data_IF_617861944463
#
_entry.id   IF_617861944463
#
_cell.length_a   1.000
_cell.length_b   1.000
_cell.length_c   1.000
_cell.angle_alpha   90.00
_cell.angle_beta   90.00
_cell.angle_gamma   90.00
#
_symmetry.space_group_name_H-M   'P 1'
#
loop_
_entity.id
_entity.type
_entity.pdbx_description
1 polymer ?
#
# COMPACT_ATOMS: atom_id res chain seq x y z
N UNK A 1 -17.53 -18.16 -12.99
CA UNK A 1 -17.32 -16.13 -12.85
C UNK A 1 -18.49 -15.92 -12.52
N UNK A 2 -18.29 -14.94 -10.99
CA UNK A 2 -19.16 -14.43 -10.76
C UNK A 2 -19.53 -12.98 -10.44
N UNK A 3 -20.68 -12.84 -11.38
CA UNK A 3 -20.95 -11.49 -12.27
C UNK A 3 -20.83 -10.67 -10.85
N UNK A 4 -20.06 -9.58 -10.98
CA UNK A 4 -20.33 -8.47 -9.66
C UNK A 4 -20.99 -7.47 -10.60
N UNK A 5 -22.16 -6.80 -9.47
CA UNK A 5 -22.22 -5.13 -9.89
C UNK A 5 -21.74 -4.45 -10.21
N UNK A 6 -22.31 -3.34 -11.05
CA UNK A 6 -21.25 -2.55 -11.23
C UNK A 6 -20.81 -1.47 -10.64
N UNK A 7 -21.23 -1.18 -9.82
CA UNK A 7 -20.65 -0.49 -8.40
C UNK A 7 -19.82 -1.07 -7.96
N UNK A 8 -19.99 -3.04 -7.51
CA UNK A 8 -18.52 -3.63 -6.97
C UNK A 8 -17.70 -3.47 -7.83
N UNK A 9 -17.79 -4.25 -9.03
CA UNK A 9 -16.57 -3.23 -9.75
C UNK A 9 -16.05 -2.10 -10.26
N UNK A 10 -16.68 -0.81 -9.98
CA UNK A 10 -16.26 0.63 -9.85
C UNK A 10 -15.17 0.49 -8.43
N UNK A 11 -16.14 -0.18 -6.88
CA UNK A 11 -15.10 0.26 -5.93
C UNK A 11 -14.11 -0.65 -5.95
N UNK A 12 -13.62 -2.01 -6.29
CA UNK A 12 -13.12 -2.98 -6.45
C UNK A 12 -11.53 -1.87 -7.38
N UNK A 13 -11.85 -1.35 -8.33
CA UNK A 13 -11.42 -1.00 -9.21
C UNK A 13 -10.22 0.33 -8.52
N UNK A 14 -11.02 1.02 -7.27
CA UNK A 14 -10.74 2.09 -7.07
C UNK A 14 -9.60 1.52 -6.14
N UNK A 15 -10.24 0.45 -5.24
CA UNK A 15 -9.10 -0.19 -4.07
C UNK A 15 -7.69 -0.43 -4.67
N UNK A 16 -7.80 -1.10 -6.09
CA UNK A 16 -6.61 -1.83 -6.55
C UNK A 16 -5.86 -0.67 -7.38
N UNK A 17 -6.30 0.38 -7.78
CA UNK A 17 -5.47 1.83 -7.81
C UNK A 17 -5.10 2.20 -6.60
N UNK A 18 -5.82 2.27 -5.41
CA UNK A 18 -4.82 3.19 -4.02
C UNK A 18 -3.89 2.15 -3.65
N UNK A 19 -4.18 0.40 -3.63
CA UNK A 19 -3.26 -0.32 -2.69
C UNK A 19 -1.88 -0.22 -4.48
N UNK A 20 -1.86 -0.20 -5.60
CA UNK A 20 -0.75 0.13 -6.29
C UNK A 20 -0.34 1.57 -5.89
N UNK A 21 -0.90 2.28 -5.81
CA UNK A 21 0.01 3.78 -5.48
C UNK A 21 0.44 3.70 -4.25
N UNK A 22 0.12 3.00 -3.28
CA UNK A 22 0.74 2.63 -2.06
C UNK A 22 2.27 1.96 -2.56
N UNK A 23 2.07 0.86 -2.78
CA UNK A 23 3.04 -0.26 -3.30
C UNK A 23 4.31 1.05 -4.10
N UNK A 24 4.03 1.36 -4.79
CA UNK A 24 4.62 2.70 -5.83
C UNK A 24 5.73 3.56 -4.95
N UNK A 25 4.61 3.75 -3.66
CA UNK A 25 4.88 5.11 -2.93
C UNK A 25 5.69 3.53 -1.92
N UNK A 26 5.86 2.91 -1.62
CA UNK A 26 6.69 2.02 -0.92
C UNK A 26 8.19 1.79 -1.74
N UNK A 27 8.11 1.45 -3.12
CA UNK A 27 9.27 1.12 -3.92
C UNK A 27 10.36 2.51 -4.06
N UNK A 28 9.61 3.40 -3.37
CA UNK A 28 10.10 5.21 -3.68
C UNK A 28 11.19 5.17 -2.38
N UNK A 29 10.97 4.29 -1.13
CA UNK A 29 11.47 4.86 0.31
C UNK A 29 12.97 4.32 0.16
N UNK A 30 13.74 4.90 0.23
CA UNK A 30 15.64 4.89 -0.09
C UNK A 30 16.06 4.30 -1.10
N UNK A 31 14.76 4.66 -2.11
CA UNK A 31 15.38 4.21 -3.76
C UNK A 31 16.29 5.76 -4.19
N UNK A 32 16.37 5.27 -5.33
CA UNK A 32 16.49 6.83 -6.26
C UNK A 32 15.44 6.13 -7.16
N UNK A 33 14.93 7.63 -7.93
CA UNK A 33 13.93 6.78 -9.02
C UNK A 33 13.87 5.74 -9.84
N UNK A 34 15.30 5.44 -10.15
CA UNK A 34 15.33 4.41 -11.33
C UNK A 34 15.64 3.06 -11.00
N UNK A 35 15.96 3.34 -9.50
CA UNK A 35 15.61 1.78 -8.66
C UNK A 35 14.03 1.61 -8.19
N UNK A 36 13.66 2.46 -7.75
CA UNK A 36 12.00 2.43 -7.31
C UNK A 36 10.94 1.58 -8.39
N UNK A 37 11.17 1.97 -9.64
CA UNK A 37 10.86 1.41 -11.13
C UNK A 37 10.96 0.01 -10.90
N UNK A 38 12.72 -0.53 -10.98
CA UNK A 38 12.65 -1.79 -10.59
C UNK A 38 12.00 -2.76 -9.97
N UNK A 39 12.20 -1.60 -8.68
CA UNK A 39 11.37 -2.52 -7.32
C UNK A 39 10.24 -3.04 -7.47
N UNK A 40 9.31 -1.79 -8.13
CA UNK A 40 7.80 -1.70 -8.03
C UNK A 40 7.26 -3.11 -9.26
N UNK A 41 8.28 -3.21 -10.19
CA UNK A 41 8.09 -4.08 -11.40
C UNK A 41 8.14 -5.35 -10.63
N UNK A 42 8.54 -5.71 -9.47
CA UNK A 42 8.56 -6.53 -8.86
C UNK A 42 7.85 -6.99 -7.51
N UNK A 43 6.68 -8.20 -7.82
CA UNK A 43 5.63 -9.16 -6.63
C UNK A 43 6.36 -9.14 -5.56
N UNK A 44 5.94 -7.81 -4.81
CA UNK A 44 6.23 -7.95 -3.23
C UNK A 44 7.85 -7.34 -3.10
N UNK A 45 8.24 -6.95 -3.45
CA UNK A 45 9.60 -5.95 -3.50
C UNK A 45 9.68 -4.91 -2.90
N UNK A 46 8.62 -3.51 -3.05
CA UNK A 46 8.44 -2.48 -2.80
C UNK A 46 8.31 -2.83 -1.25
N UNK A 47 7.33 -3.67 -0.66
CA UNK A 47 7.12 -3.80 0.73
C UNK A 47 8.64 -4.65 1.67
N UNK A 48 9.58 -5.13 0.69
CA UNK A 48 10.31 -5.67 1.36
C UNK A 48 11.73 -4.66 1.33
N UNK A 49 11.60 -3.86 0.02
CA UNK A 49 13.06 -2.24 -0.03
C UNK A 49 12.28 -1.59 1.39
N UNK A 50 11.21 -1.70 1.36
CA UNK A 50 10.42 -0.20 2.33
C UNK A 50 11.07 -0.66 3.75
N UNK A 51 10.88 -2.04 4.37
CA UNK A 51 11.15 -2.28 5.79
C UNK A 51 12.62 -2.58 5.85
N UNK A 52 13.42 -2.63 4.81
CA UNK A 52 14.94 -2.21 4.90
C UNK A 52 15.64 -1.12 4.97
N UNK A 53 14.78 -0.39 4.20
CA UNK A 53 14.85 1.44 4.51
C UNK A 53 14.44 1.74 5.55
N UNK A 54 13.36 1.10 6.18
CA UNK A 54 12.91 1.77 7.95
C UNK A 54 14.16 1.36 8.56
N UNK A 55 14.36 -0.09 8.95
CA UNK A 55 15.45 -0.67 9.76
C UNK A 55 16.56 -0.09 9.32
N UNK A 56 16.90 0.86 8.51
CA UNK A 56 18.52 1.50 8.17
C UNK A 56 18.33 2.74 8.07
N UNK A 57 16.73 3.33 8.57
CA UNK A 57 16.76 4.67 9.08
C UNK A 57 17.65 4.86 10.79
N UNK A 58 17.78 5.80 10.66
CA UNK A 58 18.40 6.84 11.92
C UNK A 58 17.66 6.37 13.11
N UNK A 59 17.79 6.45 14.41
CA UNK A 59 17.23 5.82 15.66
C UNK A 59 16.25 6.66 16.06
N UNK A 60 16.17 7.94 15.86
CA UNK A 60 15.38 8.93 15.78
C UNK A 60 13.82 9.00 15.06
N UNK A 61 14.33 8.21 14.18
CA UNK A 61 12.78 7.94 12.53
C UNK A 61 12.47 6.49 12.80
N UNK A 62 13.32 5.91 13.09
CA UNK A 62 13.12 4.21 12.79
C UNK A 62 11.95 3.79 13.25
N UNK A 63 11.05 3.23 14.47
CA UNK A 63 10.23 3.02 14.85
C UNK A 63 9.20 3.56 14.16
N UNK A 64 8.91 5.11 14.02
CA UNK A 64 7.78 5.33 13.47
C UNK A 64 7.72 5.12 11.96
N UNK A 65 8.91 5.11 10.93
CA UNK A 65 8.88 4.43 9.42
C UNK A 65 8.47 2.85 9.46
N UNK A 66 8.97 1.95 10.46
CA UNK A 66 8.57 0.85 10.83
C UNK A 66 7.38 0.80 11.19
N UNK A 67 6.39 1.42 11.56
CA UNK A 67 5.44 1.85 12.12
C UNK A 67 4.25 1.62 10.79
N UNK A 68 5.04 2.71 10.22
CA UNK A 68 4.19 2.99 8.67
C UNK A 68 4.46 2.38 7.89
N UNK A 69 5.43 1.49 7.72
CA UNK A 69 5.51 0.50 6.28
C UNK A 69 4.69 -0.90 7.06
N UNK A 70 4.74 -1.10 8.09
CA UNK A 70 3.78 -1.99 8.83
C UNK A 70 2.78 -2.35 8.52
N UNK A 71 1.68 -0.68 8.81
CA UNK A 71 0.67 -0.51 8.65
C UNK A 71 0.16 -0.44 7.32
N UNK A 72 0.76 -0.16 6.08
CA UNK A 72 0.59 -0.20 4.94
C UNK A 72 0.73 -2.05 4.62
N UNK A 73 1.56 -2.37 4.70
CA UNK A 73 1.66 -3.51 4.55
C UNK A 73 -0.02 -4.29 5.22
N UNK A 74 -0.25 -3.89 6.36
CA UNK A 74 -1.71 -4.56 6.84
C UNK A 74 -2.99 -4.38 5.93
N UNK A 75 -2.65 -3.22 5.69
CA UNK A 75 -3.79 -2.73 4.37
C UNK A 75 -3.87 -3.46 2.86
N UNK A 76 -2.45 -3.74 2.63
CA UNK A 76 -2.26 -4.33 1.22
C UNK A 76 -2.55 -5.49 1.78
N UNK A 77 -2.37 -6.26 2.84
CA UNK A 77 -2.84 -7.88 2.89
C UNK A 77 -4.71 -7.50 3.34
N UNK A 78 -5.17 -6.65 3.52
CA UNK A 78 -6.44 -6.62 3.86
C UNK A 78 -7.28 -6.75 2.48
N UNK A 79 -7.10 -5.77 1.56
CA UNK A 79 -7.48 -5.41 0.41
C UNK A 79 -6.88 -6.82 -0.64
N UNK A 80 -6.12 -7.53 -0.31
CA UNK A 80 -5.55 -8.58 -1.42
C UNK A 80 -6.72 -10.11 -0.52
N UNK A 81 -6.78 -9.81 0.77
CA UNK A 81 -8.13 -11.20 1.20
C UNK A 81 -9.40 -10.77 1.09
N UNK A 82 -9.45 -9.37 0.54
CA UNK A 82 -10.93 -8.94 0.01
C UNK A 82 -11.36 -9.41 -1.50
N UNK A 83 -10.07 -8.72 -2.56
CA UNK A 83 -10.21 -9.51 -3.38
C UNK A 83 -10.27 -11.14 -3.67
N UNK A 84 -9.70 -11.62 -3.36
CA UNK A 84 -9.62 -13.10 -2.86
C UNK A 84 -10.65 -13.31 -2.49
N UNK A 85 -11.21 -13.10 -1.64
CA UNK A 85 -12.89 -13.43 -1.48
C UNK A 85 -14.02 -13.57 -1.97
N UNK A 86 -14.01 -12.49 -2.81
CA UNK A 86 -14.75 -12.24 -4.01
C UNK A 86 -14.74 -13.33 -5.23
N UNK A 87 -13.72 -13.39 -5.41
CA UNK A 87 -13.23 -14.55 -6.05
C UNK A 87 -13.52 -16.16 -5.77
N UNK A 88 -13.77 -16.23 -4.13
CA UNK A 88 -14.47 -17.39 -3.86
C UNK A 88 -15.93 -17.22 -2.96
N UNK A 89 -16.56 -16.64 -4.06
CA UNK A 89 -18.01 -16.19 -4.31
C UNK A 89 -18.48 -15.96 -2.61
N UNK A 90 -17.53 -14.90 -2.08
CA UNK A 90 -17.67 -14.22 -0.50
C UNK A 90 -18.23 -13.04 -0.94
N UNK A 91 -18.05 -11.83 0.45
CA UNK A 91 -18.80 -10.69 0.01
C UNK A 91 -18.18 -9.64 -0.90
N UNK A 92 -19.30 -8.88 -1.63
CA UNK A 92 -19.09 -7.85 -2.71
C UNK A 92 -19.76 -6.82 -2.42
N UNK A 93 -19.90 -6.09 -1.10
CA UNK A 93 -20.31 -5.16 -0.77
C UNK A 93 -19.10 -3.84 -1.18
N UNK A 94 -20.13 -2.79 -2.17
CA UNK A 94 -18.93 -1.83 -2.58
C UNK A 94 -18.65 -1.22 -1.33
N UNK A 95 -19.06 -0.80 -0.33
CA UNK A 95 -18.85 0.12 0.78
C UNK A 95 -17.61 -0.55 1.13
N UNK A 96 -17.43 -1.92 1.87
CA UNK A 96 -16.01 -2.90 2.08
C UNK A 96 -15.29 -1.87 1.47
N UNK A 97 -14.63 -2.17 -0.66
CA UNK A 97 -13.69 -1.54 -0.83
C UNK A 97 -13.65 -0.15 -0.82
N UNK A 98 -14.73 0.42 -0.91
CA UNK A 98 -14.19 1.73 -0.53
C UNK A 98 -13.73 2.36 0.77
N UNK A 99 -14.17 1.27 2.05
CA UNK A 99 -13.37 1.64 3.51
C UNK A 99 -11.66 1.26 3.50
N UNK A 100 -11.81 -0.10 2.90
CA UNK A 100 -10.54 -0.04 2.60
C UNK A 100 -9.37 0.65 1.79
N UNK A 101 -10.09 1.14 0.60
CA UNK A 101 -9.75 2.28 -0.25
C UNK A 101 -9.46 3.53 0.29
N UNK A 102 -10.10 3.83 1.21
CA UNK A 102 -9.77 5.15 2.54
C UNK A 102 -8.31 4.82 3.41
N UNK A 103 -8.34 2.96 3.80
CA UNK A 103 -7.15 3.25 4.75
C UNK A 103 -6.16 3.35 3.98
N UNK A 104 -5.73 2.68 3.00
CA UNK A 104 -4.66 2.22 2.01
C UNK A 104 -4.26 3.83 1.23
N UNK A 105 -5.36 4.73 1.23
CA UNK A 105 -4.83 5.84 0.90
C UNK A 105 -4.37 6.75 2.07
N UNK A 106 -4.81 6.94 3.66
CA UNK A 106 -4.53 7.12 4.19
C UNK A 106 -2.97 6.72 4.82
N UNK A 107 -2.75 4.62 4.53
CA UNK A 107 -1.48 4.78 4.69
C UNK A 107 -0.45 5.27 3.80
N UNK A 108 -0.72 5.61 2.44
CA UNK A 108 0.14 6.55 1.07
C UNK A 108 0.30 7.77 1.68
N UNK A 109 -0.83 8.11 2.44
CA UNK A 109 -0.91 9.73 2.44
C UNK A 109 0.37 10.14 3.76
N UNK A 110 0.32 9.47 5.01
CA UNK A 110 1.09 8.96 5.73
C UNK A 110 2.77 8.75 5.74
N UNK A 111 2.81 8.30 4.63
CA UNK A 111 3.99 7.68 4.10
C UNK A 111 4.64 8.99 3.16
N UNK A 112 3.71 9.75 2.50
CA UNK A 112 4.56 10.65 1.44
C UNK A 112 4.58 12.16 2.33
N UNK A 113 4.13 12.67 3.27
CA UNK A 113 4.05 13.42 4.40
C UNK A 113 5.53 13.16 4.64
N UNK A 114 6.01 11.56 5.18
CA UNK A 114 7.18 11.58 5.76
C UNK A 114 8.54 12.08 4.94
N UNK A 115 8.02 10.95 3.41
CA UNK A 115 9.07 11.46 2.61
C UNK A 115 9.86 12.87 1.96
N UNK A 116 9.25 13.81 1.83
CA UNK A 116 8.87 14.87 1.58
C UNK A 116 9.53 15.59 2.44
N UNK A 117 9.26 15.73 3.96
CA UNK A 117 9.96 16.85 5.21
C UNK A 117 11.58 15.97 5.27
N UNK A 118 12.37 16.06 4.81
CA UNK A 118 13.33 16.06 5.26
C UNK A 118 13.67 16.51 6.80
N UNK A 119 13.66 15.62 7.87
CA UNK A 119 14.14 15.66 9.31
C UNK A 119 15.32 16.01 9.38
N UNK A 120 16.20 17.55 9.33
CA UNK A 120 17.09 17.81 9.59
C UNK A 120 17.46 17.22 10.75
N UNK A 121 18.45 16.33 10.97
CA UNK A 121 19.64 16.08 12.10
C UNK A 121 20.64 15.93 11.93
#
# INVERSE_FOLDING_TARGET
MVKLAEETLVAVGRMTVAATDLEHMLSRIGASDADADAIFARTGAPLVAAREAARSAGPAVRDEYANLVEGAATQLAVGQAALRAVWRGGRTDPALFDEITVRLLRCRDALHERILVPTEG
#
